data_IF_029651165291
#
_entry.id   IF_029651165291
#
_cell.length_a   1.000
_cell.length_b   1.000
_cell.length_c   1.000
_cell.angle_alpha   90.00
_cell.angle_beta   90.00
_cell.angle_gamma   90.00
#
_symmetry.space_group_name_H-M   'P 1'
#
loop_
_entity.id
_entity.type
_entity.pdbx_description
1 polymer ?
#
# COMPACT_ATOMS: atom_id res chain seq x y z
N UNK A 1 15.90 -18.04 12.04
CA UNK A 1 14.51 -18.52 12.56
C UNK A 1 13.50 -19.00 11.28
N UNK A 2 12.58 -20.05 11.64
CA UNK A 2 11.59 -20.35 10.89
C UNK A 2 10.22 -20.88 12.04
N UNK A 3 9.31 -20.53 11.86
CA UNK A 3 8.13 -21.00 12.32
C UNK A 3 7.58 -21.84 10.85
N UNK A 4 7.22 -23.26 11.76
CA UNK A 4 6.38 -24.10 10.43
C UNK A 4 4.97 -24.11 11.46
N UNK A 5 3.85 -23.28 10.38
CA UNK A 5 2.46 -22.93 10.80
C UNK A 5 1.67 -24.57 10.00
N UNK A 6 1.31 -25.36 10.85
CA UNK A 6 0.82 -26.67 10.41
C UNK A 6 -1.11 -26.49 9.90
N UNK A 7 -0.85 -26.75 8.66
CA UNK A 7 -2.28 -26.38 7.59
C UNK A 7 -3.09 -28.06 7.75
N UNK A 8 -4.42 -27.41 7.94
CA UNK A 8 -5.20 -28.79 7.53
C UNK A 8 -5.53 -28.70 6.70
N UNK A 9 -5.79 -29.62 5.45
CA UNK A 9 -6.88 -29.48 3.78
C UNK A 9 -5.99 -28.88 2.76
N UNK A 10 -5.11 -28.37 3.25
CA UNK A 10 -3.94 -27.61 1.60
C UNK A 10 -3.22 -29.05 1.64
N UNK A 11 -3.17 -28.85 -0.05
CA UNK A 11 -2.22 -29.69 -1.07
C UNK A 11 -0.68 -29.18 -0.79
N UNK A 12 0.05 -30.03 -0.54
CA UNK A 12 1.31 -30.02 -0.95
C UNK A 12 1.97 -29.81 -2.41
N UNK A 13 2.80 -28.81 -2.22
CA UNK A 13 3.31 -28.11 -3.42
C UNK A 13 2.37 -27.18 -3.73
N UNK A 14 1.57 -26.47 -3.42
CA UNK A 14 0.19 -25.57 -3.56
C UNK A 14 0.97 -24.24 -2.84
N UNK A 15 1.23 -23.27 -3.90
CA UNK A 15 1.97 -21.81 -2.92
C UNK A 15 0.88 -21.27 -2.71
N UNK A 16 1.01 -20.38 -1.30
CA UNK A 16 -0.28 -19.95 -0.93
C UNK A 16 0.92 -18.27 -0.37
N UNK A 17 0.00 -17.17 -0.14
CA UNK A 17 0.48 -16.48 0.57
C UNK A 17 0.18 -16.38 2.19
N UNK A 18 0.85 -16.22 3.27
CA UNK A 18 0.90 -16.68 4.26
C UNK A 18 1.27 -15.51 5.54
N UNK A 19 0.83 -14.68 6.66
CA UNK A 19 1.20 -13.72 7.51
C UNK A 19 1.10 -13.86 8.52
N UNK A 20 2.04 -13.29 9.55
CA UNK A 20 1.95 -13.01 10.71
C UNK A 20 2.49 -11.98 11.41
N UNK A 21 1.78 -11.53 12.60
CA UNK A 21 2.26 -10.70 13.38
C UNK A 21 3.42 -11.28 14.54
N UNK A 22 4.14 -10.68 14.78
CA UNK A 22 5.01 -10.83 16.05
C UNK A 22 5.05 -10.47 17.32
N UNK A 23 4.73 -10.52 18.43
CA UNK A 23 4.12 -10.11 19.27
C UNK A 23 5.39 -10.02 20.61
N UNK A 24 5.40 -10.02 21.46
CA UNK A 24 6.03 -10.10 22.59
C UNK A 24 5.17 -9.97 23.87
N UNK A 25 4.55 -10.68 24.69
CA UNK A 25 3.88 -10.66 25.91
C UNK A 25 4.59 -10.97 27.48
N UNK A 26 4.17 -10.32 28.22
CA UNK A 26 4.43 -10.24 29.88
C UNK A 26 3.37 -9.30 30.30
N UNK A 27 3.37 -10.52 31.36
CA UNK A 27 2.07 -9.74 32.65
C UNK A 27 1.44 -9.05 32.13
N UNK A 28 0.45 -9.01 30.77
CA UNK A 28 -0.45 -8.78 30.69
C UNK A 28 -0.47 -7.87 30.00
N UNK A 29 0.93 -7.23 29.62
CA UNK A 29 1.38 -6.56 28.54
C UNK A 29 1.70 -6.99 27.49
N UNK A 30 1.52 -6.21 26.16
CA UNK A 30 1.78 -6.93 24.94
C UNK A 30 2.61 -5.59 23.65
N UNK A 31 3.54 -6.57 23.51
CA UNK A 31 4.44 -5.32 22.81
C UNK A 31 4.47 -6.01 21.34
N UNK A 32 4.32 -4.99 19.85
CA UNK A 32 4.83 -5.73 18.72
C UNK A 32 6.04 -5.30 18.60
N UNK A 33 6.75 -6.84 17.81
CA UNK A 33 7.94 -7.33 17.52
C UNK A 33 7.91 -6.67 16.33
N UNK A 34 6.92 -7.14 14.86
CA UNK A 34 7.27 -7.05 13.58
C UNK A 34 5.82 -7.65 13.04
N UNK A 35 6.26 -8.07 11.91
CA UNK A 35 5.62 -8.58 10.81
C UNK A 35 6.72 -9.31 9.63
N UNK A 36 5.95 -10.77 9.64
CA UNK A 36 6.54 -11.84 8.57
C UNK A 36 5.06 -12.22 7.76
N UNK A 37 5.91 -12.52 6.58
CA UNK A 37 4.78 -12.95 5.42
C UNK A 37 5.48 -12.93 3.84
N UNK A 38 4.57 -13.71 3.15
CA UNK A 38 5.14 -13.38 1.84
C UNK A 38 4.50 -15.06 1.08
N UNK A 39 4.62 -15.58 0.00
CA UNK A 39 4.62 -16.33 -0.58
C UNK A 39 5.65 -17.80 -0.13
N UNK A 40 4.51 -18.70 0.48
CA UNK A 40 5.59 -19.73 0.70
C UNK A 40 4.71 -21.16 0.04
N UNK A 41 5.46 -22.18 -0.19
CA UNK A 41 5.01 -23.57 -1.00
C UNK A 41 4.63 -24.25 0.91
N UNK A 42 3.22 -24.95 0.68
CA UNK A 42 2.95 -25.93 1.56
C UNK A 42 4.16 -27.23 1.39
N UNK A 43 4.97 -26.71 2.40
CA UNK A 43 5.68 -28.31 2.70
C UNK A 43 5.19 -29.36 3.53
N UNK A 44 5.35 -30.53 3.15
CA UNK A 44 5.05 -31.85 4.27
C UNK A 44 6.20 -32.51 5.05
N UNK A 45 5.90 -32.76 6.06
CA UNK A 45 7.14 -33.41 7.07
C UNK A 45 5.94 -34.18 7.63
N UNK A 46 6.75 -35.45 8.04
CA UNK A 46 5.97 -37.16 8.77
C UNK A 46 4.66 -37.14 8.17
N UNK A 47 4.20 -36.20 6.89
CA UNK A 47 2.90 -36.69 6.97
C UNK A 47 1.76 -34.99 7.32
N UNK A 48 2.80 -34.42 8.30
CA UNK A 48 1.85 -33.45 8.94
C UNK A 48 2.26 -31.85 7.36
N UNK A 49 1.16 -31.46 6.49
CA UNK A 49 1.52 -30.32 5.90
C UNK A 49 1.72 -29.14 6.72
N UNK A 50 2.14 -27.95 6.18
CA UNK A 50 2.61 -26.81 6.86
C UNK A 50 3.52 -25.98 5.80
N UNK A 51 3.07 -24.64 6.58
CA UNK A 51 3.81 -23.41 5.81
C UNK A 51 4.99 -22.78 6.75
N UNK A 52 5.81 -22.58 5.99
CA UNK A 52 7.41 -22.04 6.50
C UNK A 52 7.27 -20.51 6.58
N UNK A 53 7.33 -19.83 7.54
CA UNK A 53 7.48 -18.80 7.69
C UNK A 53 8.80 -18.31 7.91
N UNK A 54 10.02 -17.48 7.54
CA UNK A 54 11.44 -17.13 8.26
C UNK A 54 11.34 -15.89 8.48
N UNK A 55 12.19 -15.43 9.63
CA UNK A 55 12.33 -14.51 10.08
C UNK A 55 13.99 -14.06 10.61
N UNK A 56 14.32 -12.88 10.65
CA UNK A 56 16.20 -12.59 10.85
C UNK A 56 16.14 -12.84 12.71
N UNK A 57 16.86 -13.88 13.38
CA UNK A 57 17.07 -13.63 14.71
C UNK A 57 17.13 -12.13 15.31
N UNK A 58 17.63 -11.27 14.48
CA UNK A 58 17.76 -9.65 15.58
C UNK A 58 16.52 -8.66 15.05
N UNK A 59 15.30 -9.27 14.31
CA UNK A 59 14.33 -8.96 14.39
C UNK A 59 13.38 -8.79 15.81
N UNK A 60 13.93 -10.21 16.53
CA UNK A 60 13.43 -10.52 17.95
C UNK A 60 14.13 -10.10 19.13
N UNK A 61 13.63 -9.15 19.47
CA UNK A 61 14.34 -8.74 20.99
C UNK A 61 13.43 -8.69 22.17
N UNK A 62 13.46 -10.08 22.84
CA UNK A 62 12.63 -10.43 23.90
C UNK A 62 13.34 -10.15 25.37
N UNK A 63 12.62 -9.55 25.81
CA UNK A 63 13.71 -9.27 26.88
C UNK A 63 13.35 -10.47 28.35
N UNK A 64 13.58 -10.60 29.73
CA UNK A 64 13.51 -11.66 30.18
C UNK A 64 11.88 -11.95 30.87
N UNK A 65 11.55 -12.68 30.48
CA UNK A 65 10.32 -12.82 30.98
C UNK A 65 9.13 -12.84 29.87
N UNK A 66 9.51 -12.63 28.55
CA UNK A 66 8.82 -12.22 27.84
C UNK A 66 8.28 -13.61 26.61
N UNK A 67 7.59 -13.50 26.21
CA UNK A 67 7.15 -14.76 25.47
C UNK A 67 6.64 -14.18 23.98
N UNK A 68 7.27 -15.18 22.95
CA UNK A 68 6.53 -14.82 21.50
C UNK A 68 5.16 -15.62 21.31
N UNK A 69 4.77 -14.69 20.65
CA UNK A 69 3.14 -15.27 20.03
C UNK A 69 3.02 -14.26 18.82
N UNK A 70 2.56 -15.48 17.78
CA UNK A 70 1.90 -14.85 16.47
C UNK A 70 0.73 -14.21 16.52
N UNK A 71 -0.23 -13.45 15.60
CA UNK A 71 -1.44 -12.82 16.12
C UNK A 71 -1.74 -12.43 14.76
N UNK A 72 -2.81 -12.66 14.40
CA UNK A 72 -3.26 -11.76 13.18
C UNK A 72 -2.99 -12.77 11.74
N UNK A 73 -2.92 -14.36 12.36
CA UNK A 73 -2.13 -15.08 11.16
C UNK A 73 -3.00 -15.54 10.41
N UNK A 74 -2.92 -15.26 8.95
CA UNK A 74 -3.51 -15.43 7.98
C UNK A 74 -2.66 -16.51 6.76
N UNK A 75 -3.61 -17.50 5.96
CA UNK A 75 -3.24 -17.94 5.26
C UNK A 75 -4.06 -17.78 4.31
N UNK A 76 -4.03 -17.38 2.72
CA UNK A 76 -5.02 -16.74 1.55
C UNK A 76 -3.90 -17.94 0.06
N UNK A 77 -5.26 -18.01 -0.47
CA UNK A 77 -4.55 -18.28 -1.65
C UNK A 77 -3.93 -17.31 -2.84
N UNK A 78 -3.07 -17.80 -3.16
CA UNK A 78 -2.02 -17.06 -3.77
C UNK A 78 -2.30 -16.19 -5.15
N UNK A 79 -3.67 -16.44 -5.64
CA UNK A 79 -3.92 -15.74 -6.87
C UNK A 79 -4.80 -15.03 -6.55
N UNK A 80 -6.39 -15.58 -6.07
CA UNK A 80 -7.51 -14.73 -5.61
C UNK A 80 -7.28 -13.95 -4.32
N UNK A 81 -6.44 -13.88 -3.11
CA UNK A 81 -6.40 -13.67 -2.15
C UNK A 81 -7.57 -13.87 -1.42
N UNK A 82 -8.38 -15.13 -1.79
CA UNK A 82 -8.82 -15.80 -0.49
C UNK A 82 -8.74 -16.05 0.63
N UNK A 83 -9.53 -15.90 1.77
CA UNK A 83 -9.38 -16.50 3.10
C UNK A 83 -8.88 -18.15 2.75
N UNK A 84 -8.14 -18.88 3.11
CA UNK A 84 -7.70 -20.26 3.09
C UNK A 84 -8.72 -20.92 5.12
N UNK A 85 -7.85 -19.82 5.61
CA UNK A 85 -7.41 -19.98 7.07
C UNK A 85 -7.25 -18.81 7.70
N UNK A 86 -7.84 -18.15 8.94
CA UNK A 86 -7.51 -17.11 10.08
C UNK A 86 -7.11 -17.26 11.14
N UNK A 87 -6.13 -17.13 12.17
CA UNK A 87 -6.01 -17.41 13.15
C UNK A 87 -5.74 -16.37 14.20
N UNK A 88 -6.64 -16.28 15.26
CA UNK A 88 -6.49 -14.73 16.01
C UNK A 88 -5.06 -14.87 17.07
N UNK A 89 -4.66 -15.99 17.29
CA UNK A 89 -3.52 -16.13 18.24
C UNK A 89 -2.77 -17.64 17.52
N UNK A 90 -1.62 -17.76 17.79
CA UNK A 90 -0.90 -18.80 18.22
C UNK A 90 0.57 -18.77 19.02
N UNK A 91 0.65 -19.48 20.18
CA UNK A 91 1.93 -19.52 20.99
C UNK A 91 2.86 -20.46 20.51
N UNK A 92 3.67 -20.72 19.94
CA UNK A 92 4.90 -21.17 19.47
C UNK A 92 5.07 -22.16 20.60
N UNK A 93 5.95 -23.83 20.17
CA UNK A 93 6.00 -24.24 20.98
C UNK A 93 7.69 -23.38 21.68
N UNK A 94 7.79 -23.43 23.11
CA UNK A 94 8.90 -22.37 23.57
C UNK A 94 9.95 -23.50 23.21
N UNK A 95 10.06 -25.20 22.87
CA UNK A 95 11.29 -25.38 23.02
C UNK A 95 12.69 -25.09 21.92
N UNK A 96 12.11 -24.00 20.91
CA UNK A 96 12.58 -23.66 19.31
C UNK A 96 12.98 -22.55 19.76
N UNK A 97 12.69 -21.59 20.30
CA UNK A 97 13.23 -20.42 20.99
C UNK A 97 15.00 -20.27 21.49
N UNK A 98 16.08 -20.14 20.73
CA UNK A 98 17.44 -20.13 21.15
C UNK A 98 17.27 -18.70 22.16
N UNK A 99 17.59 -18.89 23.09
CA UNK A 99 17.90 -17.52 24.25
C UNK A 99 18.86 -17.23 23.76
N UNK A 100 18.43 -15.39 23.58
CA UNK A 100 19.23 -14.26 23.00
C UNK A 100 20.82 -14.33 22.91
N UNK A 101 21.38 -14.07 21.83
CA UNK A 101 22.60 -13.40 21.59
C UNK A 101 22.74 -12.15 21.38
N UNK A 102 22.82 -11.46 22.74
CA UNK A 102 23.51 -10.21 22.88
C UNK A 102 24.50 -10.13 21.56
N UNK A 103 24.21 -8.97 20.89
CA UNK A 103 25.35 -8.62 20.18
C UNK A 103 25.82 -8.82 18.64
N UNK A 104 24.37 -8.68 17.93
CA UNK A 104 23.80 -8.79 17.08
C UNK A 104 23.96 -7.14 16.60
N UNK A 105 24.81 -6.15 15.22
CA UNK A 105 24.62 -5.22 14.80
C UNK A 105 23.19 -5.33 14.14
N UNK A 106 22.17 -3.66 14.03
CA UNK A 106 21.29 -4.06 13.37
C UNK A 106 21.54 -4.40 12.30
N UNK A 107 20.26 -4.96 11.41
CA UNK A 107 20.66 -5.48 9.93
C UNK A 107 20.07 -4.04 9.27
N UNK A 108 20.96 -3.60 8.25
CA UNK A 108 21.04 -3.06 7.11
C UNK A 108 20.15 -3.68 6.27
N UNK A 109 19.06 -2.50 6.02
CA UNK A 109 18.28 -2.97 5.10
C UNK A 109 18.70 -2.95 3.98
N UNK A 110 19.35 -2.34 3.40
CA UNK A 110 20.06 -2.58 1.86
C UNK A 110 20.73 -4.65 2.00
N UNK A 111 20.82 -4.86 3.00
CA UNK A 111 21.39 -5.94 3.15
C UNK A 111 20.12 -7.68 2.77
N UNK A 112 18.96 -7.01 3.00
CA UNK A 112 17.72 -7.99 2.68
C UNK A 112 17.43 -8.16 1.44
N UNK A 113 18.10 -8.61 0.16
CA UNK A 113 18.04 -8.68 -1.17
C UNK A 113 16.52 -9.52 -0.96
N UNK A 114 15.59 -8.91 -1.94
CA UNK A 114 14.62 -9.48 -2.55
C UNK A 114 12.98 -9.05 -2.07
N UNK A 115 12.65 -8.43 -0.95
CA UNK A 115 11.42 -8.43 -0.61
C UNK A 115 11.44 -6.63 -0.18
N UNK A 116 11.15 -5.85 -1.46
CA UNK A 116 11.21 -4.44 -0.40
C UNK A 116 10.19 -4.23 0.50
N UNK A 117 10.72 -3.38 1.73
CA UNK A 117 9.32 -3.15 2.79
C UNK A 117 9.21 -4.03 3.84
N UNK A 118 9.94 -5.03 4.36
CA UNK A 118 9.23 -6.28 5.18
C UNK A 118 10.55 -5.82 6.28
N UNK A 119 11.60 -5.55 6.29
CA UNK A 119 12.66 -5.20 7.25
C UNK A 119 13.10 -4.35 7.85
N UNK A 120 12.52 -2.97 7.82
CA UNK A 120 12.76 -2.11 8.44
C UNK A 120 11.55 -1.13 9.02
N UNK A 121 10.54 -1.41 9.02
CA UNK A 121 9.63 -0.73 9.05
C UNK A 121 8.91 -1.25 10.57
N UNK A 122 9.74 -0.20 11.82
CA UNK A 122 8.72 -0.49 12.96
C UNK A 122 7.11 -0.59 12.55
N UNK A 123 6.56 -1.21 12.99
CA UNK A 123 5.14 -2.26 12.16
C UNK A 123 4.19 -0.97 13.77
N UNK A 124 3.56 0.02 12.70
CA UNK A 124 3.08 1.02 13.39
C UNK A 124 2.33 0.63 14.61
N UNK A 125 2.41 1.02 16.14
CA UNK A 125 1.37 0.28 16.99
C UNK A 125 -0.21 0.17 16.54
N UNK A 126 -0.47 -0.13 15.93
CA UNK A 126 -1.96 -0.01 15.19
C UNK A 126 -2.23 -1.83 14.97
N UNK A 127 -1.44 -2.80 14.80
CA UNK A 127 -1.21 -4.09 14.73
C UNK A 127 -2.18 -4.80 15.91
N UNK A 128 -2.57 -4.09 16.72
CA UNK A 128 -4.08 -5.13 17.49
C UNK A 128 -5.15 -5.15 16.07
N UNK A 129 -5.36 -6.02 15.76
CA UNK A 129 -6.37 -6.64 15.10
C UNK A 129 -7.98 -6.75 16.09
N UNK A 130 -7.81 -6.44 16.93
CA UNK A 130 -9.14 -6.15 17.27
C UNK A 130 -9.18 -4.93 17.12
N UNK A 131 -10.05 -4.80 16.18
CA UNK A 131 -10.61 -3.79 16.07
C UNK A 131 -10.75 -2.37 17.05
N UNK A 132 -10.08 -1.56 17.27
CA UNK A 132 -10.44 -0.64 18.04
C UNK A 132 -11.56 -0.31 18.04
N UNK A 133 -12.49 0.20 19.24
CA UNK A 133 -14.02 0.71 19.31
C UNK A 133 -13.81 2.08 19.19
N UNK A 134 -14.44 2.71 18.14
CA UNK A 134 -13.77 3.80 17.07
C UNK A 134 -14.38 3.86 16.21
N UNK A 135 -14.47 4.93 15.09
CA UNK A 135 -14.84 5.79 14.36
C UNK A 135 -14.33 5.21 13.12
N UNK A 136 -15.01 4.80 11.53
CA UNK A 136 -14.60 4.35 10.43
C UNK A 136 -14.24 5.51 9.45
N UNK A 137 -13.55 5.16 8.61
CA UNK A 137 -13.01 6.97 7.55
C UNK A 137 -13.02 6.57 6.00
N UNK A 138 -13.16 7.70 5.10
CA UNK A 138 -12.46 7.65 3.98
C UNK A 138 -11.31 8.31 4.07
N UNK A 139 -9.67 7.84 3.90
CA UNK A 139 -9.14 8.33 3.99
C UNK A 139 -9.08 9.01 2.18
N UNK A 140 -8.47 10.13 2.66
CA UNK A 140 -8.18 11.05 1.53
C UNK A 140 -6.72 11.33 1.28
N UNK A 141 -5.81 10.64 0.16
CA UNK A 141 -4.49 10.48 0.17
C UNK A 141 -4.25 11.16 -0.65
N UNK A 142 -3.15 12.36 -0.72
CA UNK A 142 -2.51 13.24 -1.60
C UNK A 142 -1.23 12.30 -2.57
N UNK A 143 -0.65 12.67 -3.69
CA UNK A 143 0.71 12.25 -4.25
C UNK A 143 2.01 12.25 -3.58
N UNK A 144 2.65 11.79 -4.55
CA UNK A 144 3.98 12.31 -4.64
C UNK A 144 4.20 14.15 -4.37
N UNK A 145 5.33 14.33 -4.17
CA UNK A 145 5.67 16.03 -3.97
C UNK A 145 4.28 16.59 -4.04
N UNK A 146 3.58 16.65 -3.05
CA UNK A 146 2.57 16.91 -2.68
C UNK A 146 2.94 18.40 -1.53
N UNK A 147 2.23 19.71 -1.91
CA UNK A 147 2.56 20.67 -0.95
C UNK A 147 1.60 20.90 0.11
N UNK A 148 0.03 20.28 -0.35
CA UNK A 148 -0.76 20.19 0.63
C UNK A 148 -2.18 19.07 0.11
N UNK A 149 -2.79 18.52 0.75
CA UNK A 149 -4.06 17.46 0.72
C UNK A 149 -4.62 18.12 -0.77
N UNK A 150 -5.09 17.54 -2.19
CA UNK A 150 -5.62 18.38 -3.00
C UNK A 150 -7.12 17.98 -2.94
N UNK A 151 -7.77 16.98 -1.91
CA UNK A 151 -8.64 17.00 -2.21
C UNK A 151 -10.11 17.83 -1.35
N UNK A 152 -10.75 18.35 -2.26
CA UNK A 152 -11.81 19.42 -1.44
C UNK A 152 -12.43 18.93 -0.74
N UNK A 153 -12.32 18.62 0.68
CA UNK A 153 -12.98 18.31 1.64
C UNK A 153 -15.01 18.16 1.71
N UNK A 154 -15.01 19.78 1.78
CA UNK A 154 -16.42 20.41 1.47
C UNK A 154 -17.25 19.36 0.29
N UNK A 155 -16.07 18.31 -0.49
CA UNK A 155 -17.12 17.60 -1.38
C UNK A 155 -17.32 15.66 -1.03
N UNK A 156 -16.79 16.09 0.54
CA UNK A 156 -16.84 14.49 0.84
C UNK A 156 -17.61 14.54 1.95
N UNK A 157 -18.44 13.58 2.82
CA UNK A 157 -19.13 13.22 3.62
C UNK A 157 -18.27 13.51 5.02
N UNK A 158 -18.73 13.83 6.04
CA UNK A 158 -17.55 14.07 7.03
C UNK A 158 -16.85 13.30 7.97
N UNK A 159 -17.20 11.94 7.91
CA UNK A 159 -15.93 10.93 7.99
C UNK A 159 -15.34 10.58 7.05
N UNK A 160 -14.85 11.94 6.08
CA UNK A 160 -13.76 11.73 5.24
C UNK A 160 -12.49 12.49 5.92
N UNK A 161 -11.33 11.50 5.99
CA UNK A 161 -9.95 12.20 6.81
C UNK A 161 -8.86 12.84 5.36
N UNK A 162 -8.59 13.44 5.53
CA UNK A 162 -7.27 14.17 4.73
C UNK A 162 -6.01 13.69 5.16
N UNK A 163 -5.44 12.76 4.55
CA UNK A 163 -4.34 12.04 4.88
C UNK A 163 -2.98 13.08 4.38
N UNK A 164 -1.69 13.74 4.96
CA UNK A 164 -1.11 14.39 5.14
C UNK A 164 0.38 14.11 5.49
N UNK A 165 1.44 13.99 4.64
CA UNK A 165 3.10 13.75 4.48
C UNK A 165 3.69 14.29 3.86
N UNK A 166 4.29 15.68 3.94
CA UNK A 166 4.40 16.98 2.70
C UNK A 166 5.69 16.43 2.83
N UNK A 167 6.72 14.93 2.69
CA UNK A 167 7.71 14.59 2.30
C UNK A 167 7.87 14.38 0.77
N UNK A 168 8.77 14.96 0.13
CA UNK A 168 8.80 15.14 -1.12
C UNK A 168 9.49 14.02 -2.01
N UNK A 169 9.73 12.88 -1.54
CA UNK A 169 10.60 11.24 -1.87
C UNK A 169 10.51 10.17 -0.93
N UNK A 170 9.13 9.87 -0.29
CA UNK A 170 8.74 8.89 0.01
C UNK A 170 8.19 7.47 -0.80
N UNK A 171 9.26 6.74 -0.72
CA UNK A 171 8.80 5.20 -1.71
C UNK A 171 7.40 4.77 -1.58
N UNK A 172 6.60 3.97 -2.20
CA UNK A 172 5.37 3.18 -2.35
C UNK A 172 5.16 2.63 -0.55
N UNK A 173 6.61 2.17 -0.36
CA UNK A 173 6.18 0.91 1.00
C UNK A 173 6.35 2.24 1.88
N UNK A 174 7.05 3.85 2.22
CA UNK A 174 6.90 4.18 3.29
C UNK A 174 6.52 4.98 3.17
N UNK A 175 5.65 5.66 2.10
CA UNK A 175 4.28 6.50 2.50
C UNK A 175 3.16 5.59 2.62
N UNK A 176 3.30 4.24 2.10
CA UNK A 176 1.81 3.19 3.02
C UNK A 176 1.89 3.08 4.17
N UNK A 177 3.26 2.71 4.63
CA UNK A 177 3.51 2.59 6.25
C UNK A 177 2.82 4.54 7.45
N UNK A 178 3.58 5.23 6.67
CA UNK A 178 3.03 6.55 7.46
C UNK A 178 1.75 6.72 7.18
N UNK A 179 1.05 6.45 5.80
CA UNK A 179 -0.64 6.35 5.87
C UNK A 179 -0.78 5.48 7.12
N UNK A 180 -0.77 3.95 6.99
CA UNK A 180 -1.30 3.41 7.93
C UNK A 180 -1.23 3.16 9.37
N UNK A 181 0.05 4.40 9.66
CA UNK A 181 -0.07 4.52 11.17
C UNK A 181 -0.40 5.84 11.66
N UNK A 182 -0.79 6.99 10.40
CA UNK A 182 -1.30 7.84 10.47
C UNK A 182 -3.45 7.80 10.36
N UNK A 183 -3.66 6.68 10.16
CA UNK A 183 -5.27 6.37 9.80
C UNK A 183 -5.73 5.24 10.59
N UNK A 184 -4.39 5.01 11.79
CA UNK A 184 -4.65 3.81 12.55
C UNK A 184 -5.59 4.37 13.84
N UNK A 185 -5.84 5.83 14.33
CA UNK A 185 -6.69 6.12 14.77
C UNK A 185 -8.06 5.52 14.37
N UNK A 186 -8.30 5.06 13.30
CA UNK A 186 -9.80 4.64 12.54
C UNK A 186 -9.60 3.08 12.73
N UNK A 187 -10.95 2.09 13.20
CA UNK A 187 -11.21 0.65 13.28
C UNK A 187 -11.13 0.02 12.42
N UNK A 188 -11.63 1.20 11.00
CA UNK A 188 -11.64 0.60 9.71
C UNK A 188 -11.61 1.98 8.73
N UNK A 189 -11.20 1.88 7.65
CA UNK A 189 -10.76 2.69 6.57
C UNK A 189 -11.32 2.34 4.79
N UNK A 190 -11.35 3.17 3.53
CA UNK A 190 -11.30 3.02 2.48
C UNK A 190 -10.44 4.02 2.29
N UNK A 191 -9.81 4.30 0.86
CA UNK A 191 -8.66 5.16 0.39
C UNK A 191 -9.28 5.29 -0.44
N UNK A 192 -8.99 6.99 -0.57
CA UNK A 192 -9.19 7.47 -2.11
C UNK A 192 -7.52 8.07 -1.94
N UNK A 193 -7.28 7.41 -3.36
CA UNK A 193 -5.70 7.92 -3.78
C UNK A 193 -5.60 8.53 -4.58
N UNK A 194 -4.98 10.27 -4.63
CA UNK A 194 -4.32 10.91 -6.11
C UNK A 194 -3.22 10.61 -5.64
N UNK A 195 -2.74 10.22 -7.31
CA UNK A 195 -1.11 10.29 -7.69
C UNK A 195 -0.38 9.00 -6.97
N UNK A 196 0.95 9.35 -6.56
CA UNK A 196 1.12 7.78 -5.93
C UNK A 196 0.21 7.48 -4.65
N UNK A 197 -0.34 8.13 -4.27
CA UNK A 197 -1.14 8.02 -3.04
C UNK A 197 -2.37 6.86 -3.22
N UNK A 198 -2.51 6.31 -4.78
CA UNK A 198 -3.26 4.75 -4.77
C UNK A 198 -1.99 3.90 -5.50
N UNK A 199 -0.49 4.21 -5.10
CA UNK A 199 0.12 3.38 -5.38
C UNK A 199 0.25 2.97 -4.13
N UNK A 200 0.34 3.79 -3.17
CA UNK A 200 0.81 3.38 -1.87
C UNK A 200 -0.38 2.75 -0.91
N UNK A 201 -1.89 2.79 -1.29
CA UNK A 201 -3.08 2.37 -1.11
C UNK A 201 -2.51 0.95 -1.40
N UNK A 202 -2.31 0.51 -2.60
CA UNK A 202 -2.17 -1.16 -3.24
C UNK A 202 -1.26 -1.77 -2.75
N UNK A 203 0.15 -0.84 -2.13
CA UNK A 203 0.82 -1.70 -1.38
C UNK A 203 0.59 -1.82 -0.21
N UNK A 204 0.08 -0.95 0.58
CA UNK A 204 -0.59 -1.10 1.75
C UNK A 204 -1.21 -2.10 1.74
N UNK A 205 -2.34 -2.05 0.78
CA UNK A 205 -3.32 -3.73 1.03
C UNK A 205 -2.67 -4.65 0.81
N UNK A 206 -1.69 -5.04 -0.35
CA UNK A 206 -0.47 -6.55 -0.73
C UNK A 206 0.05 -6.44 0.75
N UNK A 207 0.95 -6.04 1.31
CA UNK A 207 2.12 -5.97 2.30
C UNK A 207 1.66 -5.87 3.48
N UNK A 208 0.58 -5.15 3.79
CA UNK A 208 0.70 -4.29 5.24
C UNK A 208 -0.81 -4.52 5.71
N UNK A 209 -1.07 -5.46 7.74
CA UNK A 209 -2.14 -5.26 7.90
C UNK A 209 -2.56 -3.73 8.19
N UNK A 210 -3.82 -3.61 8.21
CA UNK A 210 -4.11 -2.35 8.38
C UNK A 210 -5.38 -1.96 8.47
N UNK A 211 -6.54 -0.94 8.89
CA UNK A 211 -7.80 -0.71 8.99
C UNK A 211 -8.46 -1.07 7.45
N UNK A 212 -7.92 -0.81 6.60
CA UNK A 212 -8.31 -1.63 5.39
C UNK A 212 -8.36 -2.46 4.57
N UNK A 213 -8.00 -3.73 5.81
CA UNK A 213 -8.46 -4.70 5.81
C UNK A 213 -9.32 -5.17 6.40
N UNK A 214 -10.46 -4.15 7.07
CA UNK A 214 -11.75 -4.38 7.79
C UNK A 214 -12.89 -3.62 7.26
N UNK A 215 -12.52 -2.60 6.20
CA UNK A 215 -13.49 -1.62 5.18
C UNK A 215 -14.62 -2.67 4.69
N UNK A 216 -15.62 -2.19 4.73
CA UNK A 216 -16.80 -2.85 4.00
C UNK A 216 -18.23 -2.10 4.38
N UNK A 217 -19.13 -2.23 4.03
CA UNK A 217 -18.91 -2.56 2.30
C UNK A 217 -18.71 -1.48 1.21
N UNK A 218 -18.38 -1.53 0.36
CA UNK A 218 -17.39 -0.37 -0.69
C UNK A 218 -16.34 -1.01 -1.36
N UNK A 219 -15.63 0.04 -2.30
CA UNK A 219 -14.13 0.27 -2.96
C UNK A 219 -13.55 0.36 -1.83
N UNK A 220 -12.42 -0.23 -1.63
CA UNK A 220 -11.98 -0.32 -0.47
C UNK A 220 -10.45 1.02 -1.21
N UNK A 221 -9.98 0.67 -2.48
CA UNK A 221 -9.50 1.39 -3.37
C UNK A 221 -9.51 2.12 -4.51
N UNK A 222 -9.50 3.58 -3.88
CA UNK A 222 -10.21 4.13 -5.81
C UNK A 222 -8.78 4.79 -5.79
N UNK A 223 -8.39 5.02 -6.71
CA UNK A 223 -7.53 6.00 -7.44
C UNK A 223 -7.74 6.89 -8.23
N UNK A 224 -6.98 8.21 -8.36
CA UNK A 224 -7.36 8.98 -9.64
C UNK A 224 -5.93 9.74 -10.06
N UNK A 225 -5.97 9.68 -11.26
CA UNK A 225 -4.18 9.52 -11.68
C UNK A 225 -3.70 9.09 -11.48
N UNK A 226 -3.48 8.09 -11.20
CA UNK A 226 -2.38 7.21 -10.37
C UNK A 226 -1.36 6.46 -11.45
N UNK A 227 0.20 6.98 -11.37
CA UNK A 227 1.12 6.03 -12.24
C UNK A 227 1.57 4.68 -11.55
N UNK A 228 0.24 3.48 -12.22
CA UNK A 228 0.23 2.31 -11.47
C UNK A 228 1.25 1.78 -12.28
N UNK A 229 1.99 1.81 -13.44
CA UNK A 229 2.50 1.54 -14.39
C UNK A 229 4.03 2.40 -14.66
N UNK A 230 3.77 3.50 -13.54
CA UNK A 230 4.67 4.77 -14.21
C UNK A 230 4.60 5.79 -14.63
N UNK A 231 5.71 6.70 -14.59
CA UNK A 231 5.36 8.00 -15.61
C UNK A 231 7.02 8.39 -15.87
N UNK A 232 7.25 8.71 -17.10
CA UNK A 232 8.16 9.15 -17.93
C UNK A 232 9.05 10.17 -16.97
N UNK A 233 7.89 10.86 -16.63
CA UNK A 233 8.42 12.33 -16.42
C UNK A 233 9.14 11.77 -14.65
N UNK A 234 9.36 10.36 -14.16
CA UNK A 234 9.83 10.57 -12.91
C UNK A 234 11.26 10.33 -13.26
N UNK A 235 11.33 10.07 -14.49
CA UNK A 235 12.84 9.56 -14.31
C UNK A 235 13.50 11.16 -15.25
N UNK A 236 13.16 12.32 -14.98
CA UNK A 236 13.37 13.41 -15.45
C UNK A 236 13.16 14.64 -14.78
N UNK A 237 13.56 14.62 -13.78
CA UNK A 237 12.79 15.33 -12.00
C UNK A 237 12.98 16.71 -12.53
N UNK A 238 13.75 17.52 -13.53
CA UNK A 238 13.67 18.80 -13.89
C UNK A 238 11.98 18.65 -14.86
N UNK A 239 11.68 18.17 -15.50
CA UNK A 239 10.35 17.95 -16.48
C UNK A 239 9.31 18.24 -15.15
N UNK A 240 9.31 17.16 -14.24
CA UNK A 240 8.58 16.62 -13.39
C UNK A 240 8.28 17.89 -12.57
N UNK A 241 9.31 18.31 -11.93
CA UNK A 241 9.36 19.55 -11.18
C UNK A 241 8.82 20.63 -11.64
N UNK A 242 8.85 21.01 -12.90
CA UNK A 242 8.31 22.02 -13.42
C UNK A 242 6.68 21.99 -13.84
N UNK A 243 6.16 20.70 -13.74
CA UNK A 243 4.78 20.11 -14.29
C UNK A 243 3.72 19.96 -13.18
N UNK A 244 4.24 19.81 -11.44
CA UNK A 244 4.35 20.10 -10.64
C UNK A 244 4.56 21.37 -9.63
N UNK A 245 5.22 22.38 -10.58
CA UNK A 245 5.79 23.71 -9.71
C UNK A 245 5.95 23.60 -8.45
N UNK A 246 6.84 22.80 -8.57
CA UNK A 246 7.69 22.41 -6.99
C UNK A 246 9.16 21.45 -6.97
N UNK A 247 9.96 21.65 -6.59
CA UNK A 247 11.20 20.92 -6.14
C UNK A 247 10.73 19.50 -5.87
N UNK A 248 11.06 18.48 -6.34
CA UNK A 248 10.61 17.19 -5.74
C UNK A 248 12.08 16.17 -5.88
N UNK A 249 12.39 15.44 -4.67
CA UNK A 249 13.55 14.43 -4.62
C UNK A 249 12.97 13.50 -5.76
N UNK A 250 14.03 12.48 -5.66
CA UNK A 250 13.85 11.27 -6.38
C UNK A 250 13.29 9.89 -6.09
N UNK A 251 12.59 9.76 -6.49
CA UNK A 251 11.28 8.49 -6.12
C UNK A 251 11.75 7.97 -7.43
N UNK A 252 12.17 6.45 -7.23
CA UNK A 252 12.47 5.17 -8.46
C UNK A 252 11.10 4.62 -8.35
N UNK A 253 9.94 4.29 -7.60
CA UNK A 253 9.28 3.39 -7.68
C UNK A 253 8.14 4.34 -8.18
N UNK A 254 7.94 5.30 -8.51
CA UNK A 254 7.00 6.43 -9.77
C UNK A 254 7.64 6.00 -11.08
N UNK A 255 9.24 4.98 -11.91
CA UNK A 255 9.57 5.40 -12.69
C UNK A 255 8.90 4.28 -13.68
N UNK A 256 8.87 4.22 -14.84
CA UNK A 256 8.09 2.64 -15.31
C UNK A 256 8.76 1.73 -14.97
N UNK A 257 10.70 1.59 -15.02
CA UNK A 257 11.11 0.65 -14.66
C UNK A 257 10.88 0.17 -12.88
N UNK A 258 10.64 1.13 -11.86
CA UNK A 258 10.58 0.84 -10.63
C UNK A 258 8.80 0.37 -10.21
N UNK A 259 7.85 1.10 -11.04
CA UNK A 259 6.75 0.46 -11.20
C UNK A 259 6.48 -1.02 -11.79
N UNK A 260 7.29 -1.56 -12.86
CA UNK A 260 6.91 -2.72 -13.64
C UNK A 260 7.62 -3.41 -12.41
N UNK A 261 9.13 -3.11 -11.64
CA UNK A 261 9.59 -4.13 -10.55
C UNK A 261 8.99 -3.74 -9.24
N UNK A 262 7.91 -3.19 -8.64
CA UNK A 262 7.12 -3.06 -7.84
C UNK A 262 5.54 -4.10 -8.64
N UNK A 263 5.17 -3.87 -9.58
CA UNK A 263 3.86 -4.45 -9.66
C UNK A 263 4.21 -5.89 -9.87
N UNK A 264 5.24 -6.60 -9.99
CA UNK A 264 5.90 -7.92 -10.42
C UNK A 264 5.58 -8.46 -9.47
N UNK A 265 5.67 -8.04 -7.80
CA UNK A 265 5.23 -8.42 -6.48
C UNK A 265 3.69 -8.33 -6.41
N UNK A 266 2.97 -7.57 -6.83
CA UNK A 266 1.32 -7.25 -6.40
C UNK A 266 0.57 -8.32 -7.04
N UNK A 267 -0.35 -9.00 -6.24
CA UNK A 267 -0.67 -10.23 -6.81
C UNK A 267 -1.99 -9.33 -7.70
N UNK A 268 -2.53 -10.71 -8.85
CA UNK A 268 -3.90 -10.22 -9.25
C UNK A 268 -5.05 -9.78 -8.41
N UNK A 269 -5.41 -10.22 -7.39
CA UNK A 269 -6.15 -10.39 -6.23
C UNK A 269 -6.37 -9.18 -5.68
N UNK A 270 -5.07 -8.85 -5.30
CA UNK A 270 -4.95 -7.40 -4.54
C UNK A 270 -5.36 -6.06 -5.71
N UNK A 271 -4.97 -6.04 -6.82
CA UNK A 271 -5.49 -5.34 -8.20
C UNK A 271 -6.28 -5.35 -8.17
N UNK A 272 -7.21 -6.50 -8.18
CA UNK A 272 -8.49 -6.61 -8.34
C UNK A 272 -9.50 -5.39 -6.80
N UNK A 273 -9.44 -5.50 -6.33
CA UNK A 273 -9.79 -4.20 -5.10
C UNK A 273 -9.53 -2.38 -5.92
N UNK A 274 -8.61 -2.90 -6.78
CA UNK A 274 -8.54 -1.63 -6.92
C UNK A 274 -9.11 -0.78 -8.23
N UNK A 275 -9.98 0.52 -8.03
CA UNK A 275 -10.91 0.84 -9.16
C UNK A 275 -10.34 2.61 -9.32
N UNK A 276 -9.62 2.38 -10.94
CA UNK A 276 -8.96 3.25 -11.99
C UNK A 276 -9.64 4.74 -12.55
N UNK A 277 -9.41 5.80 -12.13
CA UNK A 277 -9.95 6.85 -12.69
C UNK A 277 -8.58 7.09 -13.38
N UNK A 278 -8.82 7.41 -14.56
CA UNK A 278 -7.97 8.15 -15.31
C UNK A 278 -8.62 10.00 -15.96
N UNK A 279 -7.83 10.75 -16.15
CA UNK A 279 -8.64 12.10 -16.88
C UNK A 279 -7.35 12.10 -17.77
N UNK A 280 -7.84 13.45 -18.65
CA UNK A 280 -7.35 14.06 -19.89
C UNK A 280 -7.44 15.57 -20.25
N UNK A 281 -6.38 16.22 -20.43
CA UNK A 281 -6.93 17.45 -20.66
C UNK A 281 -8.23 18.02 -21.31
N UNK A 282 -8.22 18.99 -22.15
CA UNK A 282 -9.38 19.41 -23.09
C UNK A 282 -8.18 19.98 -24.19
N UNK A 283 -7.77 19.10 -25.11
CA UNK A 283 -6.74 19.68 -26.51
C UNK A 283 -7.74 21.17 -27.52
N UNK A 284 -6.73 21.91 -27.38
CA UNK A 284 -7.67 22.80 -27.92
C UNK A 284 -6.44 23.65 -28.87
N UNK A 285 -6.53 23.36 -30.04
CA UNK A 285 -5.62 24.21 -31.24
C UNK A 285 -5.11 25.25 -30.53
N UNK A 286 -4.04 25.36 -30.66
CA UNK A 286 -2.84 26.42 -30.64
C UNK A 286 -3.09 27.27 -29.24
N UNK A 287 -4.04 26.38 -28.23
CA UNK A 287 -3.26 26.81 -26.74
C UNK A 287 -2.96 25.87 -26.00
N UNK A 288 -1.44 26.34 -25.86
CA UNK A 288 -0.34 25.21 -24.93
C UNK A 288 -0.61 25.73 -23.82
N UNK A 289 -0.69 24.96 -22.44
CA UNK A 289 -0.68 25.32 -21.34
C UNK A 289 0.64 24.27 -20.60
N UNK A 290 1.43 24.35 -19.37
CA UNK A 290 1.60 23.15 -18.69
C UNK A 290 1.73 21.88 -19.02
N UNK A 291 0.19 21.16 -19.03
CA UNK A 291 -0.01 19.91 -18.95
C UNK A 291 0.52 20.12 -20.78
N UNK A 292 0.57 20.51 -21.87
CA UNK A 292 0.28 20.19 -23.47
C UNK A 292 1.87 20.67 -24.08
N UNK A 293 2.99 21.68 -23.36
CA UNK A 293 4.01 21.65 -24.02
C UNK A 293 5.14 21.26 -23.01
N UNK A 294 5.25 21.18 -21.79
CA UNK A 294 6.67 20.60 -21.12
C UNK A 294 6.33 18.54 -21.38
N UNK A 295 5.23 17.98 -21.24
CA UNK A 295 5.11 17.34 -21.15
C UNK A 295 4.40 16.29 -21.99
N UNK A 296 4.29 16.79 -23.00
CA UNK A 296 3.52 16.40 -24.14
C UNK A 296 4.71 15.68 -24.86
N UNK A 297 6.25 16.29 -24.88
CA UNK A 297 7.49 15.79 -25.34
C UNK A 297 7.91 14.16 -24.87
N UNK A 298 7.01 13.73 -23.94
CA UNK A 298 7.28 12.66 -22.54
C UNK A 298 6.14 11.83 -22.76
N UNK A 299 5.23 12.28 -22.96
CA UNK A 299 4.23 11.62 -22.38
C UNK A 299 3.42 11.34 -24.09
N UNK A 300 2.39 9.95 -23.75
CA UNK A 300 1.57 9.77 -25.38
C UNK A 300 0.24 9.98 -24.58
N UNK A 301 -0.54 10.50 -25.57
CA UNK A 301 -1.63 11.27 -25.46
C UNK A 301 -2.95 9.52 -25.14
N UNK A 302 -4.10 9.33 -24.99
CA UNK A 302 -4.48 10.44 -23.45
C UNK A 302 -4.01 10.40 -22.46
N UNK A 303 -3.59 11.48 -21.74
CA UNK A 303 -2.71 11.71 -20.95
C UNK A 303 -3.03 12.79 -19.87
N UNK A 304 -2.74 13.32 -18.51
CA UNK A 304 -3.12 14.58 -17.70
C UNK A 304 -2.49 15.21 -17.09
N UNK A 305 -0.61 15.42 -18.00
CA UNK A 305 0.24 16.54 -17.44
C UNK A 305 0.90 15.83 -16.81
N UNK A 306 0.87 14.61 -16.46
CA UNK A 306 1.80 13.62 -15.72
C UNK A 306 1.64 12.22 -15.80
N UNK A 307 0.80 11.58 -16.05
CA UNK A 307 0.33 10.25 -16.30
C UNK A 307 -0.33 9.94 -17.50
N UNK A 308 -0.06 8.93 -18.29
CA UNK A 308 -0.58 8.53 -19.45
C UNK A 308 -1.83 7.52 -18.72
N UNK A 309 -2.89 7.91 -19.97
CA UNK A 309 -4.24 7.12 -19.34
C UNK A 309 -3.85 5.13 -19.24
N UNK A 310 -2.70 5.18 -20.16
CA UNK A 310 -2.33 3.40 -20.64
C UNK A 310 -1.75 3.36 -19.10
N UNK A 311 -0.65 4.16 -18.67
CA UNK A 311 -0.37 3.55 -17.35
C UNK A 311 -0.79 4.01 -15.46
N UNK A 312 -1.99 4.54 -16.63
CA UNK A 312 -3.35 4.62 -15.16
C UNK A 312 -4.06 3.21 -14.40
N UNK A 313 -3.54 2.52 -15.57
CA UNK A 313 -4.61 1.53 -15.54
C UNK A 313 -3.85 0.09 -15.50
N UNK A 314 -4.13 -0.92 -14.63
CA UNK A 314 -2.83 -2.14 -14.42
C UNK A 314 -4.53 -3.19 -15.24
N UNK A 315 -4.08 -4.60 -15.65
CA UNK A 315 -4.65 -6.14 -15.63
C UNK A 315 -4.64 -6.06 -14.46
N UNK A 316 -6.28 -6.32 -13.96
CA UNK A 316 -6.97 -6.73 -13.02
C UNK A 316 -7.72 -6.11 -12.39
N UNK A 317 -7.04 -4.77 -12.20
CA UNK A 317 -7.76 -3.86 -11.57
C UNK A 317 -9.40 -3.63 -12.22
N UNK A 318 -10.30 -2.29 -11.49
CA UNK A 318 -11.21 -2.56 -12.03
C UNK A 318 -11.12 -0.41 -12.90
N UNK A 319 -11.24 -0.96 -13.93
CA UNK A 319 -11.36 0.68 -15.28
C UNK A 319 -12.71 1.31 -14.68
N UNK A 320 -12.92 2.36 -13.90
CA UNK A 320 -13.56 3.66 -14.19
C UNK A 320 -14.11 4.46 -15.63
N UNK A 321 -12.86 4.64 -16.14
CA UNK A 321 -12.69 4.87 -17.44
C UNK A 321 -12.16 6.51 -17.02
N UNK A 322 -12.59 7.32 -18.54
CA UNK A 322 -11.62 8.25 -18.95
C UNK A 322 -12.30 9.21 -18.69
N UNK A 323 -11.84 10.62 -18.25
CA UNK A 323 -12.84 11.68 -18.11
C UNK A 323 -11.95 13.30 -18.59
N UNK A 324 -11.91 13.73 -19.70
CA UNK A 324 -11.75 15.03 -20.44
C UNK A 324 -11.96 16.07 -19.63
N UNK A 325 -11.11 17.08 -19.67
CA UNK A 325 -11.24 18.71 -18.89
C UNK A 325 -10.30 18.70 -18.04
N UNK A 326 -9.44 17.15 -17.46
CA UNK A 326 -9.09 17.62 -15.99
C UNK A 326 -7.75 17.33 -16.33
N UNK A 327 -6.43 17.90 -15.76
CA UNK A 327 -5.61 18.13 -15.28
C UNK A 327 -5.13 17.29 -14.14
N UNK A 328 -3.62 17.13 -14.04
CA UNK A 328 -3.30 16.30 -12.71
C UNK A 328 -3.20 17.13 -11.44
N UNK A 329 -2.66 18.21 -11.61
CA UNK A 329 -2.54 19.31 -10.24
C UNK A 329 -3.37 20.84 -10.93
N UNK A 330 -3.58 21.23 -9.59
CA UNK A 330 -3.98 23.11 -10.25
C UNK A 330 -2.68 23.65 -11.01
N UNK A 331 -3.27 24.85 -11.31
CA UNK A 331 -2.23 26.24 -11.75
C UNK A 331 -2.35 25.72 -13.14
N UNK A 332 -2.96 24.57 -13.81
CA UNK A 332 -2.73 24.32 -15.29
C UNK A 332 -4.18 24.86 -15.67
N UNK A 333 -4.17 24.92 -17.44
CA UNK A 333 -5.85 25.48 -17.73
C UNK A 333 -6.79 24.84 -17.62
N UNK A 334 -7.01 23.74 -17.49
CA UNK A 334 -8.03 22.52 -16.78
C UNK A 334 -7.86 22.66 -15.39
N UNK A 335 -9.65 22.46 -14.91
CA UNK A 335 -8.65 22.58 -13.13
C UNK A 335 -8.21 21.07 -12.96
N UNK A 336 -7.91 20.90 -11.47
CA UNK A 336 -7.16 19.70 -11.12
C UNK A 336 -8.57 18.51 -11.01
N UNK A 337 -7.75 17.02 -11.31
CA UNK A 337 -8.87 16.45 -11.35
C UNK A 337 -9.46 15.83 -9.96
N UNK A 338 -8.68 16.55 -8.88
CA UNK A 338 -9.08 16.09 -7.41
C UNK A 338 -10.27 17.23 -7.08
N UNK A 339 -10.44 18.06 -8.08
CA UNK A 339 -11.42 18.91 -8.01
C UNK A 339 -13.07 18.44 -8.38
N UNK A 340 -12.86 17.60 -9.34
CA UNK A 340 -14.03 16.88 -10.29
C UNK A 340 -15.35 16.90 -9.30
N UNK A 341 -16.22 17.02 -8.71
CA UNK A 341 -17.33 17.33 -7.94
C UNK A 341 -18.37 16.10 -7.90
N UNK A 342 -18.26 15.75 -8.98
CA UNK A 342 -19.01 14.99 -9.40
C UNK A 342 -18.56 13.31 -9.80
N UNK A 343 -17.15 13.27 -10.02
CA UNK A 343 -16.21 11.95 -9.13
C UNK A 343 -16.01 11.98 -7.59
N UNK A 344 -16.34 12.59 -7.39
CA UNK A 344 -15.80 12.90 -6.02
C UNK A 344 -17.18 12.66 -5.11
N UNK A 345 -18.54 13.03 -5.25
CA UNK A 345 -19.72 12.74 -5.32
C UNK A 345 -19.64 10.93 -4.71
N UNK A 346 -19.57 10.07 -6.44
CA UNK A 346 -19.34 8.80 -6.86
C UNK A 346 -18.05 8.25 -5.49
N UNK A 347 -16.96 8.83 -5.45
CA UNK A 347 -15.71 8.36 -4.78
C UNK A 347 -16.31 8.03 -3.05
N UNK A 348 -17.04 9.61 -2.59
CA UNK A 348 -17.64 9.47 -1.40
C UNK A 348 -18.73 8.21 -1.23
N UNK A 349 -19.32 7.91 -1.98
CA UNK A 349 -20.84 7.51 -1.64
C UNK A 349 -20.42 5.34 -2.22
N UNK A 350 -19.30 5.37 -3.18
CA UNK A 350 -18.94 3.72 -2.83
C UNK A 350 -18.00 3.56 -2.56
N UNK A 351 -17.09 4.41 -1.37
CA UNK A 351 -15.89 4.50 -0.58
C UNK A 351 -16.16 3.30 0.38
N UNK A 352 -15.31 2.34 1.02
CA UNK A 352 -15.99 1.56 1.73
C UNK A 352 -15.31 2.37 3.35
N UNK A 353 -15.50 1.96 4.24
CA UNK A 353 -15.34 2.60 5.40
C UNK A 353 -14.72 1.74 6.74
#
# INVERSE_FOLDING_TARGET
IHCDFSVAGAVAGETVFAAAELWAIAGGESRVLGWIGGLSEIATDGGVRFVRLGFDRRQIELAEGETLVFRNIRLQERDGFAPLDVRAEIVPDAKALPASAASAAPLDAAAWGGQPGLATVAVPEVSSFVPPVGSHALVLSHGYCADENPWPLAQFAGDAWPYENLETSLSNDAFAVDLATRAAQFKSYGIVGHSQGGCAALHLYTYYWSGLDWAGPGRLMQCVGTPLEGTPLAGNLAALGAALGIQCGSNYDITPDGAAAWLAGIPTAARAKLHTYTTTFTNVPFFYDYCNIVTDVFLSDPEDGVVENAAGHIVGAQNMGLTTGWCHVSGMRDPAQTGDASRNAVLNAQGAR
#
